data_IF_686614690174
#
_entry.id   IF_686614690174
#
_cell.length_a   1.000
_cell.length_b   1.000
_cell.length_c   1.000
_cell.angle_alpha   90.00
_cell.angle_beta   90.00
_cell.angle_gamma   90.00
#
_symmetry.space_group_name_H-M   'P 1'
#
loop_
_entity.id
_entity.type
_entity.pdbx_description
1 polymer ?
#
# COMPACT_ATOMS: atom_id res chain seq x y z
N UNK A 1 20.60 32.55 13.49
CA UNK A 1 20.29 31.65 12.61
C UNK A 1 20.01 30.16 13.42
N UNK A 2 18.93 29.28 13.38
CA UNK A 2 19.17 28.02 14.12
C UNK A 2 17.86 27.29 13.94
N UNK A 3 17.99 26.45 13.22
CA UNK A 3 16.48 25.78 12.76
C UNK A 3 16.79 24.48 13.62
N UNK A 4 15.87 24.32 14.62
CA UNK A 4 16.06 23.24 15.06
C UNK A 4 15.52 21.68 13.94
N UNK A 5 15.96 20.79 14.34
CA UNK A 5 16.09 19.34 13.81
C UNK A 5 14.60 18.61 14.43
N UNK A 6 13.77 18.43 13.91
CA UNK A 6 12.82 18.14 14.46
C UNK A 6 13.07 16.31 13.86
N UNK A 7 13.26 15.37 15.22
CA UNK A 7 13.26 13.85 15.13
C UNK A 7 12.08 13.75 14.48
N UNK A 8 11.65 13.28 13.08
CA UNK A 8 10.79 12.54 12.82
C UNK A 8 10.77 10.92 13.64
N UNK A 9 10.63 10.81 14.65
CA UNK A 9 10.49 9.37 15.86
C UNK A 9 9.37 9.43 16.98
N UNK A 10 8.47 9.22 17.10
CA UNK A 10 7.29 9.12 17.50
C UNK A 10 5.98 9.52 16.95
N UNK A 11 4.97 8.38 15.73
CA UNK A 11 3.73 8.00 16.11
C UNK A 11 3.66 6.80 15.50
N UNK A 12 3.61 5.87 15.51
CA UNK A 12 2.36 4.59 15.66
C UNK A 12 3.03 3.48 16.61
N UNK A 13 2.93 3.64 17.94
CA UNK A 13 2.45 2.41 18.37
C UNK A 13 1.33 2.23 19.27
N UNK A 14 0.47 1.31 18.93
CA UNK A 14 -0.27 0.87 20.13
C UNK A 14 -1.68 0.69 18.70
N UNK A 15 -2.28 -1.37 18.93
CA UNK A 15 -3.21 -1.55 18.90
C UNK A 15 -3.44 -2.80 17.71
N UNK A 16 -3.83 -3.79 17.64
CA UNK A 16 -4.24 -4.86 18.71
C UNK A 16 -4.47 -5.93 18.40
N UNK A 17 -4.49 -7.30 18.81
CA UNK A 17 -4.56 -8.58 18.92
C UNK A 17 -5.08 -9.10 17.69
N UNK A 18 -5.12 -9.92 17.36
CA UNK A 18 -5.33 -11.56 16.90
C UNK A 18 -6.17 -11.37 15.78
N UNK A 19 -6.41 -12.06 14.59
CA UNK A 19 -7.28 -12.70 14.18
C UNK A 19 -6.52 -13.42 13.18
N UNK A 20 -6.25 -15.12 13.91
CA UNK A 20 -5.73 -16.18 12.46
C UNK A 20 -7.38 -16.93 12.15
N UNK A 21 -7.35 -16.43 10.41
CA UNK A 21 -7.97 -16.51 9.89
C UNK A 21 -7.42 -17.39 8.65
N UNK A 22 -7.66 -18.80 8.48
CA UNK A 22 -7.36 -19.34 7.53
C UNK A 22 -7.16 -18.71 6.08
N UNK A 23 -5.71 -18.67 5.22
CA UNK A 23 -5.43 -18.60 3.95
C UNK A 23 -6.15 -19.42 2.90
N UNK A 24 -7.07 -19.77 2.04
CA UNK A 24 -7.55 -20.67 1.24
C UNK A 24 -6.61 -20.47 -0.04
N UNK A 25 -5.35 -21.73 -0.36
CA UNK A 25 -4.95 -22.18 -1.53
C UNK A 25 -5.63 -22.30 -2.41
N UNK A 26 -6.02 -21.01 -3.29
CA UNK A 26 -6.65 -21.30 -4.54
C UNK A 26 -5.43 -21.55 -5.21
N UNK A 27 -5.60 -22.94 -6.15
CA UNK A 27 -5.28 -23.40 -7.11
C UNK A 27 -5.17 -22.82 -8.18
N UNK A 28 -4.10 -22.63 -9.17
CA UNK A 28 -4.33 -21.26 -9.96
C UNK A 28 -4.11 -22.28 -11.20
N UNK A 29 -5.57 -22.46 -11.61
CA UNK A 29 -5.77 -22.45 -13.26
C UNK A 29 -5.50 -21.45 -13.88
N UNK A 30 -4.84 -21.08 -14.75
CA UNK A 30 -4.65 -19.66 -15.89
C UNK A 30 -5.80 -19.54 -16.84
N UNK A 31 -6.76 -19.15 -16.54
CA UNK A 31 -7.82 -18.53 -17.32
C UNK A 31 -6.66 -17.33 -18.08
N UNK A 32 -7.51 -17.14 -19.12
CA UNK A 32 -7.26 -16.41 -20.21
C UNK A 32 -7.54 -14.84 -19.45
N UNK A 33 -6.77 -13.84 -19.38
CA UNK A 33 -6.61 -12.52 -18.59
C UNK A 33 -7.71 -11.71 -18.49
N UNK A 34 -8.85 -11.90 -17.37
CA UNK A 34 -9.85 -11.39 -17.30
C UNK A 34 -9.57 -9.89 -17.78
N UNK A 35 -10.66 -9.08 -17.70
CA UNK A 35 -10.84 -7.61 -17.96
C UNK A 35 -10.09 -7.03 -16.95
N UNK A 36 -9.89 -7.39 -15.58
CA UNK A 36 -9.45 -6.61 -14.54
C UNK A 36 -7.90 -7.57 -14.21
N UNK A 37 -7.28 -8.43 -14.89
CA UNK A 37 -5.54 -8.91 -14.96
C UNK A 37 -4.42 -8.40 -14.78
N UNK A 38 -4.44 -7.18 -15.26
CA UNK A 38 -3.41 -5.80 -15.29
C UNK A 38 -3.86 -5.37 -13.82
N UNK A 39 -4.80 -5.10 -12.97
CA UNK A 39 -5.57 -4.55 -11.59
C UNK A 39 -5.09 -5.25 -10.98
N UNK A 40 -5.35 -6.77 -10.89
CA UNK A 40 -4.98 -8.10 -10.26
C UNK A 40 -3.10 -8.30 -10.27
N UNK A 41 -2.42 -7.97 -11.18
CA UNK A 41 -1.14 -8.01 -11.04
C UNK A 41 -0.74 -6.67 -10.16
N UNK A 42 -0.94 -5.64 -10.41
CA UNK A 42 -0.36 -3.93 -9.40
C UNK A 42 -1.21 -4.66 -8.14
N UNK A 43 -2.13 -5.64 -7.99
CA UNK A 43 -2.43 -5.25 -6.54
C UNK A 43 -1.39 -6.87 -5.68
N UNK A 44 -0.99 -7.47 -6.70
CA UNK A 44 -0.51 -8.28 -6.06
C UNK A 44 1.10 -7.60 -5.82
N UNK A 45 1.59 -7.03 -6.54
CA UNK A 45 2.97 -5.97 -6.18
C UNK A 45 2.42 -5.16 -4.87
N UNK A 46 1.48 -4.66 -4.82
CA UNK A 46 1.18 -3.76 -3.47
C UNK A 46 0.97 -4.75 -2.31
N UNK A 47 0.61 -6.05 -2.62
CA UNK A 47 0.92 -6.41 -1.31
C UNK A 47 2.12 -7.68 -0.96
N UNK A 48 3.15 -7.96 -1.88
CA UNK A 48 4.13 -7.94 -2.18
C UNK A 48 5.15 -6.92 -1.61
N UNK A 49 4.70 -5.96 -1.53
CA UNK A 49 5.64 -4.88 -1.15
C UNK A 49 5.13 -4.35 0.37
N UNK A 50 3.87 -4.46 0.64
CA UNK A 50 3.13 -4.61 1.95
C UNK A 50 3.93 -5.47 2.64
N UNK A 51 4.19 -6.78 2.53
CA UNK A 51 4.09 -7.78 3.27
C UNK A 51 5.78 -7.87 3.55
N UNK A 52 6.89 -7.16 2.95
CA UNK A 52 8.25 -7.18 2.69
C UNK A 52 8.51 -5.90 3.86
N UNK A 53 7.66 -4.20 3.80
CA UNK A 53 7.73 -3.86 4.67
C UNK A 53 7.39 -4.24 6.18
N UNK A 54 6.10 -5.11 6.38
CA UNK A 54 5.65 -5.96 7.99
C UNK A 54 6.92 -6.37 8.52
N UNK A 55 7.59 -7.37 7.25
CA UNK A 55 8.70 -8.18 7.88
C UNK A 55 9.77 -7.60 7.64
N UNK A 56 10.17 -6.88 7.76
CA UNK A 56 11.18 -5.10 7.88
C UNK A 56 11.30 -4.50 9.14
N UNK A 57 9.58 -4.63 9.55
CA UNK A 57 9.45 -3.54 10.56
C UNK A 57 9.62 -4.91 11.88
N UNK A 58 9.11 -6.32 11.72
CA UNK A 58 9.36 -7.38 12.36
C UNK A 58 10.56 -7.46 13.27
N UNK A 59 11.92 -7.09 12.24
CA UNK A 59 13.26 -7.30 12.54
C UNK A 59 13.47 -6.09 13.43
N UNK A 60 14.47 -6.50 14.11
CA UNK A 60 15.20 -5.03 15.08
C UNK A 60 15.37 -4.60 13.62
N UNK A 61 15.46 -3.22 14.12
CA UNK A 61 16.02 -2.09 13.01
C UNK A 61 17.56 -1.99 13.29
N UNK A 62 18.76 -1.77 12.46
CA UNK A 62 19.79 -1.81 13.35
C UNK A 62 20.12 -0.14 13.63
N UNK A 63 21.06 -0.20 14.47
CA UNK A 63 21.50 1.19 15.14
C UNK A 63 21.88 2.50 14.24
N UNK A 64 21.59 3.75 14.34
CA UNK A 64 21.90 4.86 13.56
C UNK A 64 23.33 4.73 12.90
N UNK A 65 24.10 4.12 13.96
CA UNK A 65 25.46 4.32 14.09
C UNK A 65 26.16 3.20 13.60
N UNK A 66 25.28 1.83 13.13
CA UNK A 66 25.84 0.83 12.60
C UNK A 66 26.22 1.17 11.07
N UNK A 67 27.01 0.33 10.53
CA UNK A 67 27.07 0.29 9.24
C UNK A 67 26.64 -0.50 8.50
N UNK A 68 25.59 -1.14 9.00
CA UNK A 68 24.13 -1.87 8.24
C UNK A 68 22.94 -0.83 8.26
N UNK A 69 23.00 0.23 8.70
CA UNK A 69 21.54 1.30 9.03
C UNK A 69 21.65 1.80 7.50
N UNK A 70 22.58 2.19 6.84
CA UNK A 70 22.21 3.07 5.62
C UNK A 70 21.85 1.99 4.60
N UNK A 71 21.72 0.29 4.42
CA UNK A 71 21.54 -0.54 3.31
C UNK A 71 20.10 -0.71 3.69
N UNK A 72 19.71 -0.72 5.16
CA UNK A 72 18.26 -1.44 5.64
C UNK A 72 18.05 -0.30 5.27
N UNK A 73 17.81 1.27 6.17
CA UNK A 73 17.66 2.31 5.61
C UNK A 73 16.85 2.93 3.61
N UNK A 74 18.01 2.11 2.97
CA UNK A 74 17.64 2.30 1.57
C UNK A 74 16.86 1.02 1.09
N UNK A 75 16.64 0.06 1.79
CA UNK A 75 16.34 -0.98 1.14
C UNK A 75 14.20 -0.70 2.14
N UNK A 76 14.27 -0.06 3.11
CA UNK A 76 13.01 0.42 3.45
C UNK A 76 12.76 1.47 2.53
N UNK A 77 12.97 2.13 2.42
CA UNK A 77 12.61 3.45 1.43
C UNK A 77 12.44 2.82 0.04
N UNK A 78 13.35 1.92 -0.62
CA UNK A 78 12.68 1.01 -1.61
C UNK A 78 11.16 0.35 -1.93
N UNK A 79 10.60 -0.35 -1.05
CA UNK A 79 9.90 -1.19 -0.42
C UNK A 79 8.95 0.38 -0.20
N UNK A 80 8.99 1.33 0.74
CA UNK A 80 7.89 2.31 0.24
C UNK A 80 7.75 2.51 -1.00
N UNK A 81 9.02 2.95 -1.43
CA UNK A 81 8.13 3.51 -2.90
C UNK A 81 7.79 2.35 -3.98
N UNK A 82 7.99 1.62 -4.03
CA UNK A 82 7.55 0.56 -4.63
C UNK A 82 5.99 -0.12 -4.31
N UNK A 83 5.43 -0.02 -2.89
CA UNK A 83 4.10 0.05 -2.52
C UNK A 83 3.53 1.30 -3.10
N UNK A 84 4.14 2.27 -2.98
CA UNK A 84 3.19 3.92 -3.62
C UNK A 84 3.29 3.91 -5.29
N UNK A 85 3.99 3.19 -5.78
CA UNK A 85 4.44 3.15 -7.27
C UNK A 85 2.81 1.94 -8.11
N UNK A 86 2.70 1.33 -6.57
CA UNK A 86 1.75 -0.36 -6.37
C UNK A 86 0.49 0.77 -6.97
N UNK A 87 0.17 1.40 -5.88
CA UNK A 87 -1.42 2.14 -5.86
C UNK A 87 -1.21 3.24 -6.93
N UNK A 88 -0.10 3.66 -7.53
CA UNK A 88 -0.30 4.49 -8.69
C UNK A 88 -1.03 3.93 -9.55
N UNK A 89 -0.43 2.96 -9.91
CA UNK A 89 -0.65 2.28 -10.80
C UNK A 89 -2.12 1.62 -10.96
N UNK A 90 -2.70 1.16 -9.57
CA UNK A 90 -3.67 0.73 -9.36
C UNK A 90 -5.07 1.95 -9.39
N UNK A 91 -4.59 3.30 -9.14
CA UNK A 91 -5.29 4.18 -9.17
C UNK A 91 -5.65 4.45 -10.95
N UNK A 92 -4.60 3.98 -12.00
CA UNK A 92 -4.86 4.99 -12.98
C UNK A 92 -5.82 3.48 -14.05
N UNK A 93 -5.39 2.35 -13.13
CA UNK A 93 -6.05 1.29 -13.86
C UNK A 93 -7.58 1.10 -13.40
N UNK A 94 -8.46 1.02 -15.18
CA UNK A 94 -10.04 0.93 -14.34
C UNK A 94 -10.39 -0.02 -13.94
N UNK A 95 -11.10 -0.67 -13.14
CA UNK A 95 -11.87 -1.53 -12.20
C UNK A 95 -13.39 -1.99 -13.02
N UNK A 96 -13.32 -3.33 -13.98
CA UNK A 96 -14.57 -3.29 -14.55
C UNK A 96 -15.42 -4.24 -13.76
N UNK A 97 -14.91 -5.37 -12.84
CA UNK A 97 -15.79 -6.22 -11.94
C UNK A 97 -15.84 -5.54 -10.66
N UNK A 98 -16.71 -6.89 -10.03
CA UNK A 98 -16.66 -6.50 -8.33
C UNK A 98 -15.51 -6.55 -8.15
N UNK A 99 -14.99 -7.91 -8.27
CA UNK A 99 -13.91 -8.14 -7.82
C UNK A 99 -12.76 -6.78 -7.39
N UNK A 100 -12.48 -6.32 -8.80
CA UNK A 100 -11.76 -5.13 -9.09
C UNK A 100 -11.97 -4.21 -8.11
N UNK A 101 -13.13 -3.78 -8.11
CA UNK A 101 -13.84 -2.87 -6.94
C UNK A 101 -13.16 -2.74 -5.52
N UNK A 102 -13.34 -4.58 -4.98
CA UNK A 102 -13.39 -5.03 -3.82
C UNK A 102 -11.92 -5.03 -3.48
N UNK A 103 -10.94 -5.16 -4.49
CA UNK A 103 -9.62 -4.88 -4.24
C UNK A 103 -9.16 -3.81 -4.30
N UNK A 104 -9.85 -2.70 -4.82
CA UNK A 104 -9.21 -1.03 -4.62
C UNK A 104 -9.84 -0.56 -3.52
N UNK A 105 -10.55 -1.24 -3.13
CA UNK A 105 -11.62 -0.48 -2.00
C UNK A 105 -10.86 -0.76 -0.70
N UNK A 106 -10.17 -2.49 -0.69
CA UNK A 106 -9.30 -2.84 0.57
C UNK A 106 -8.17 -1.63 0.74
N UNK A 107 -7.42 -1.74 -0.48
CA UNK A 107 -6.07 -0.76 -0.72
C UNK A 107 -6.40 0.35 0.12
N UNK A 108 -7.97 1.12 -0.53
CA UNK A 108 -7.96 2.64 0.11
C UNK A 108 -8.44 2.77 1.79
N UNK A 109 -9.07 1.39 2.25
CA UNK A 109 -9.43 1.65 3.49
C UNK A 109 -8.62 1.25 4.85
N UNK A 110 -7.18 0.74 3.67
CA UNK A 110 -6.17 0.44 4.68
C UNK A 110 -4.87 1.69 4.63
N UNK A 111 -5.34 2.20 3.33
CA UNK A 111 -4.11 3.59 2.93
C UNK A 111 -4.78 5.07 3.25
N UNK A 112 -5.51 5.14 2.91
CA UNK A 112 -6.09 6.19 2.62
C UNK A 112 -6.57 6.99 3.95
N UNK A 113 -6.65 6.43 5.54
CA UNK A 113 -6.78 6.81 7.13
C UNK A 113 -5.57 7.62 7.05
N UNK A 114 -4.28 7.12 6.84
CA UNK A 114 -2.90 7.39 7.47
C UNK A 114 -2.29 8.60 6.04
N UNK A 115 -2.63 8.75 5.34
CA UNK A 115 -2.86 10.08 4.04
C UNK A 115 -3.14 11.09 4.93
N UNK A 116 -4.54 10.90 4.94
CA UNK A 116 -5.12 12.00 5.42
C UNK A 116 -5.05 12.46 6.75
N UNK A 117 -4.86 11.49 7.12
CA UNK A 117 -3.97 11.94 8.82
C UNK A 117 -2.52 13.41 8.62
N UNK A 118 -1.79 12.67 8.03
CA UNK A 118 -0.29 13.01 7.88
C UNK A 118 0.00 14.48 6.64
N UNK A 119 -1.15 14.71 6.56
CA UNK A 119 -0.96 15.85 5.20
C UNK A 119 -0.37 15.91 4.42
N UNK A 120 0.30 14.29 3.85
CA UNK A 120 1.72 14.42 3.30
C UNK A 120 1.53 14.57 1.81
N UNK A 121 0.61 15.09 1.28
CA UNK A 121 1.14 15.77 -0.20
C UNK A 121 -0.43 16.08 -0.73
N UNK A 122 -1.03 16.72 0.02
CA UNK A 122 -2.34 17.40 -0.87
C UNK A 122 -3.00 16.29 -1.50
N UNK A 123 -4.08 17.01 -2.21
CA UNK A 123 -4.98 16.80 -2.84
C UNK A 123 -4.71 15.20 -4.37
N UNK A 124 -3.04 15.28 -4.36
CA UNK A 124 -2.22 14.63 -5.32
C UNK A 124 -1.45 13.46 -5.14
N UNK A 125 -2.08 12.73 -3.47
CA UNK A 125 -1.43 11.73 -3.12
C UNK A 125 -2.28 10.32 -4.03
N UNK A 126 -1.33 9.29 -4.28
CA UNK A 126 -1.77 8.20 -4.87
C UNK A 126 -2.89 7.34 -3.96
N UNK A 127 -3.00 7.75 -2.94
CA UNK A 127 -4.09 6.96 -2.12
C UNK A 127 -5.86 7.57 -2.56
N UNK A 128 -5.21 8.98 -2.26
CA UNK A 128 -6.67 9.58 -2.81
C UNK A 128 -6.92 10.16 -4.26
N UNK A 129 -5.62 9.66 -5.21
CA UNK A 129 -6.19 8.77 -6.68
C UNK A 129 -7.04 8.14 -6.77
N UNK A 130 -6.77 6.66 -5.86
CA UNK A 130 -6.63 5.76 -6.25
C UNK A 130 -8.50 5.85 -5.54
N UNK A 131 -8.84 6.20 -4.08
CA UNK A 131 -9.90 6.94 -3.54
C UNK A 131 -10.84 7.21 -5.12
N UNK A 132 -10.74 8.36 -5.59
CA UNK A 132 -11.31 8.97 -6.59
C UNK A 132 -11.48 7.80 -7.74
N UNK A 133 -10.41 7.13 -8.19
CA UNK A 133 -10.57 6.32 -9.53
C UNK A 133 -11.42 4.66 -8.75
N UNK A 134 -11.53 4.92 -7.53
CA UNK A 134 -12.53 3.52 -7.17
C UNK A 134 -14.05 4.32 -6.99
N UNK A 135 -14.20 5.13 -6.50
CA UNK A 135 -15.70 6.32 -6.82
C UNK A 135 -16.38 6.19 -8.38
N UNK A 136 -15.00 6.13 -9.26
CA UNK A 136 -15.32 6.67 -10.52
C UNK A 136 -15.78 4.89 -11.39
N UNK A 137 -15.22 4.18 -11.16
CA UNK A 137 -15.61 2.81 -11.18
C UNK A 137 -16.48 2.24 -10.49
N UNK A 138 -17.44 2.69 -9.40
CA UNK A 138 -18.26 2.24 -8.70
C UNK A 138 -19.56 2.95 -9.84
N UNK A 139 -19.22 4.52 -9.63
CA UNK A 139 -20.25 5.46 -10.94
C UNK A 139 -20.70 4.83 -12.14
N UNK A 140 -19.55 4.52 -12.73
CA UNK A 140 -19.37 4.07 -14.19
C UNK A 140 -20.11 2.45 -14.04
N UNK A 141 -19.96 1.95 -13.34
CA UNK A 141 -20.14 0.36 -13.48
C UNK A 141 -21.69 0.15 -12.86
N UNK A 142 -22.54 0.91 -11.98
CA UNK A 142 -23.35 1.13 -11.75
C UNK A 142 -24.97 1.83 -12.80
N UNK A 143 -24.40 1.39 -13.82
CA UNK A 143 -25.33 1.64 -15.39
C UNK A 143 -25.82 0.24 -15.78
#
# INVERSE_FOLDING_TARGET
MSRPSVSRRRVLGASLAATAAAVPAVASTRTAPGPDALLLDALARYWQAERAILAMEAVREPPLKSLEYPVWEAKFDALIADRAQAIGQLSGIRAVTTEGWQAKAQVVERCLPSSVRWDDGGMQTPEILLAMSLARDVAGGAA
#
